data_IF_428496077643
#
_entry.id   IF_428496077643
#
_cell.length_a   1.000
_cell.length_b   1.000
_cell.length_c   1.000
_cell.angle_alpha   90.00
_cell.angle_beta   90.00
_cell.angle_gamma   90.00
#
_symmetry.space_group_name_H-M   'P 1'
#
loop_
_entity.id
_entity.type
_entity.pdbx_description
1 polymer ?
#
# COMPACT_ATOMS: atom_id res chain seq x y z
N UNK A 1 -41.87 28.24 -105.85
CA UNK A 1 -40.97 27.02 -106.36
C UNK A 1 -41.74 25.82 -106.36
N UNK A 2 -42.61 25.85 -107.73
CA UNK A 2 -43.29 24.67 -107.98
C UNK A 2 -43.24 23.18 -107.59
N UNK A 3 -43.63 22.36 -108.24
CA UNK A 3 -44.95 22.01 -109.32
C UNK A 3 -46.06 20.92 -108.74
N UNK A 4 -47.22 20.84 -108.81
CA UNK A 4 -47.81 19.95 -110.25
C UNK A 4 -47.53 18.71 -110.10
N UNK A 5 -48.07 17.74 -110.45
CA UNK A 5 -49.76 17.51 -110.82
C UNK A 5 -49.74 16.35 -111.15
N UNK A 6 -50.80 15.50 -110.96
CA UNK A 6 -51.44 14.32 -111.56
C UNK A 6 -52.87 13.74 -111.75
N UNK A 7 -53.61 14.00 -112.33
CA UNK A 7 -54.92 13.22 -112.22
C UNK A 7 -55.29 11.98 -112.55
N UNK A 8 -56.08 11.38 -112.53
CA UNK A 8 -57.52 10.76 -113.40
C UNK A 8 -58.34 9.99 -112.81
N UNK A 9 -59.31 10.20 -112.98
CA UNK A 9 -60.90 9.25 -113.29
C UNK A 9 -60.79 8.20 -111.92
N UNK A 10 -62.17 7.58 -112.48
CA UNK A 10 -63.63 7.44 -112.45
C UNK A 10 -64.77 7.44 -111.89
N UNK A 11 -65.82 7.19 -111.76
CA UNK A 11 -67.11 6.76 -111.94
C UNK A 11 -67.79 6.23 -110.77
N UNK A 12 -68.94 7.01 -110.33
CA UNK A 12 -70.34 6.52 -110.04
C UNK A 12 -70.52 5.43 -109.64
N UNK A 13 -71.06 5.03 -108.18
CA UNK A 13 -73.13 5.01 -108.45
C UNK A 13 -73.57 5.40 -106.52
N UNK A 14 -74.35 5.73 -106.46
CA UNK A 14 -75.11 6.21 -105.03
C UNK A 14 -76.15 4.91 -104.42
N UNK A 15 -75.51 4.82 -102.92
CA UNK A 15 -76.12 3.90 -102.49
C UNK A 15 -76.31 4.63 -100.95
N UNK A 16 -77.64 5.36 -100.25
CA UNK A 16 -77.93 6.00 -99.28
C UNK A 16 -78.47 4.60 -98.45
N UNK A 17 -77.34 3.94 -98.15
CA UNK A 17 -77.79 2.12 -97.66
C UNK A 17 -76.98 1.50 -96.98
N UNK A 18 -76.03 2.23 -96.49
CA UNK A 18 -74.70 1.43 -95.82
C UNK A 18 -74.19 2.11 -94.15
N UNK A 19 -74.70 3.21 -94.08
CA UNK A 19 -74.06 3.80 -92.98
C UNK A 19 -74.90 3.32 -91.10
N UNK A 20 -76.28 3.26 -91.47
CA UNK A 20 -76.44 2.80 -90.68
C UNK A 20 -76.74 1.03 -89.94
N UNK A 21 -76.05 0.27 -91.34
CA UNK A 21 -75.53 -1.06 -91.08
C UNK A 21 -74.05 -1.00 -90.02
N UNK A 22 -73.49 -0.20 -89.97
CA UNK A 22 -72.36 -0.19 -89.10
C UNK A 22 -72.39 0.70 -87.59
N UNK A 23 -72.91 0.62 -87.68
CA UNK A 23 -73.66 1.27 -86.01
C UNK A 23 -74.05 0.00 -85.18
N UNK A 24 -75.25 -0.63 -86.22
CA UNK A 24 -75.95 -1.70 -85.14
C UNK A 24 -74.60 -3.33 -85.23
N UNK A 25 -73.82 -3.22 -86.06
CA UNK A 25 -72.62 -4.33 -86.25
C UNK A 25 -71.95 -3.97 -84.76
N UNK A 26 -71.69 -2.72 -84.34
CA UNK A 26 -70.28 -2.39 -83.44
C UNK A 26 -70.97 -2.84 -81.63
N UNK A 27 -72.42 -3.44 -81.76
CA UNK A 27 -73.07 -3.69 -80.58
C UNK A 27 -73.25 -5.18 -80.31
N UNK A 28 -72.85 -6.35 -81.25
CA UNK A 28 -73.11 -7.59 -81.14
C UNK A 28 -71.73 -8.34 -81.30
N UNK A 29 -70.54 -7.80 -81.13
CA UNK A 29 -69.00 -8.68 -81.88
C UNK A 29 -68.26 -8.47 -80.51
N UNK A 30 -68.81 -7.96 -79.37
CA UNK A 30 -67.23 -8.26 -77.99
C UNK A 30 -68.40 -9.38 -76.83
N UNK A 31 -68.62 -9.86 -76.39
CA UNK A 31 -69.06 -10.89 -75.34
C UNK A 31 -67.59 -11.50 -75.44
N UNK A 32 -66.36 -11.01 -74.83
CA UNK A 32 -65.60 -11.37 -74.39
C UNK A 32 -65.18 -10.84 -72.73
N UNK A 33 -65.23 -12.51 -72.11
CA UNK A 33 -64.78 -11.83 -70.50
C UNK A 33 -63.58 -10.97 -70.43
N UNK A 34 -63.81 -9.97 -69.67
CA UNK A 34 -63.17 -8.90 -69.51
C UNK A 34 -62.16 -9.55 -68.19
N UNK A 35 -61.23 -10.24 -67.94
CA UNK A 35 -60.68 -10.74 -66.79
C UNK A 35 -59.62 -8.98 -66.61
N UNK A 36 -60.69 -8.19 -65.74
CA UNK A 36 -59.50 -7.22 -64.88
C UNK A 36 -58.96 -7.95 -64.23
N UNK A 37 -57.29 -8.47 -64.31
CA UNK A 37 -56.30 -8.75 -63.42
C UNK A 37 -55.92 -6.96 -62.61
N UNK A 38 -56.42 -6.98 -61.54
CA UNK A 38 -55.79 -6.07 -60.88
C UNK A 38 -54.71 -6.50 -59.91
N UNK A 39 -53.64 -6.04 -60.64
CA UNK A 39 -52.14 -6.28 -59.91
C UNK A 39 -52.22 -4.72 -58.56
N UNK A 40 -52.86 -5.12 -57.58
CA UNK A 40 -52.36 -4.43 -56.37
C UNK A 40 -50.68 -4.36 -56.20
N UNK A 41 -49.77 -2.95 -56.71
CA UNK A 41 -48.76 -2.99 -56.78
C UNK A 41 -48.51 -2.47 -55.64
N UNK A 42 -48.39 -2.71 -54.41
CA UNK A 42 -47.98 -1.98 -53.06
C UNK A 42 -46.57 -1.52 -53.64
N UNK A 43 -46.41 -0.47 -52.88
CA UNK A 43 -44.75 -0.31 -53.26
C UNK A 43 -44.72 0.19 -51.61
N UNK A 44 -43.55 -0.95 -51.08
CA UNK A 44 -43.49 -0.76 -50.05
C UNK A 44 -42.24 -0.15 -49.65
N UNK A 45 -42.09 1.27 -48.54
CA UNK A 45 -41.19 2.12 -49.21
C UNK A 45 -40.44 1.34 -47.59
N UNK A 46 -39.48 0.59 -47.82
CA UNK A 46 -38.74 -0.24 -46.55
C UNK A 46 -37.01 0.30 -46.79
N UNK A 47 -36.95 1.59 -45.28
CA UNK A 47 -35.82 2.14 -45.16
C UNK A 47 -35.28 1.18 -44.45
N UNK A 48 -34.38 0.02 -45.06
CA UNK A 48 -33.35 -0.54 -44.53
C UNK A 48 -32.21 0.34 -43.50
N UNK A 49 -32.86 0.93 -42.63
CA UNK A 49 -31.81 1.42 -41.60
C UNK A 49 -30.82 -0.05 -41.21
N UNK A 50 -29.77 0.35 -41.20
CA UNK A 50 -28.50 -0.10 -41.30
C UNK A 50 -28.68 -0.71 -39.70
N UNK A 51 -28.53 -2.29 -39.13
CA UNK A 51 -28.77 -2.04 -37.61
C UNK A 51 -26.91 -1.77 -36.94
N UNK A 52 -27.64 -0.94 -36.20
CA UNK A 52 -26.51 -0.39 -34.81
C UNK A 52 -26.85 -1.08 -34.13
N UNK A 53 -25.57 -1.60 -32.94
CA UNK A 53 -25.76 -1.87 -31.79
C UNK A 53 -25.36 -0.40 -30.88
N UNK A 54 -25.75 0.13 -29.79
CA UNK A 54 -24.96 0.72 -28.79
C UNK A 54 -24.40 0.36 -27.74
N UNK A 55 -23.82 0.71 -26.75
CA UNK A 55 -23.62 0.51 -25.45
C UNK A 55 -23.26 1.42 -24.70
N UNK A 56 -23.53 2.11 -23.42
CA UNK A 56 -23.65 3.09 -22.69
C UNK A 56 -22.96 2.56 -21.11
N UNK A 57 -21.74 3.36 -20.51
CA UNK A 57 -21.35 3.33 -19.46
C UNK A 57 -21.08 4.39 -18.84
N UNK A 58 -21.96 4.13 -17.22
CA UNK A 58 -21.57 5.05 -15.95
C UNK A 58 -21.56 4.33 -15.08
N UNK A 59 -21.10 5.57 -13.98
CA UNK A 59 -20.50 5.12 -12.46
C UNK A 59 -19.19 4.75 -12.47
N UNK A 60 -18.23 5.37 -13.09
CA UNK A 60 -17.41 4.56 -13.33
C UNK A 60 -15.93 6.20 -13.26
N UNK A 61 -16.47 7.42 -14.23
CA UNK A 61 -15.31 8.51 -14.26
C UNK A 61 -15.23 9.58 -12.72
N UNK A 62 -16.24 9.94 -12.34
CA UNK A 62 -16.10 10.46 -10.91
C UNK A 62 -17.31 10.69 -10.17
N UNK A 63 -17.34 11.02 -8.82
CA UNK A 63 -18.19 11.14 -8.06
C UNK A 63 -18.12 9.78 -6.68
N UNK A 64 -19.34 10.33 -6.02
CA UNK A 64 -19.16 9.33 -4.59
C UNK A 64 -19.73 8.12 -5.00
N UNK A 65 -20.25 7.55 -6.28
CA UNK A 65 -20.05 6.38 -6.33
C UNK A 65 -18.96 5.39 -7.32
N UNK A 66 -18.59 5.81 -7.74
CA UNK A 66 -16.86 5.40 -8.52
C UNK A 66 -16.11 4.99 -7.26
N UNK A 67 -14.86 4.48 -8.48
CA UNK A 67 -13.56 3.78 -8.03
C UNK A 67 -12.64 4.90 -7.71
N UNK A 68 -13.18 6.27 -8.06
CA UNK A 68 -12.28 7.45 -7.69
C UNK A 68 -11.83 7.66 -6.18
N UNK A 69 -10.27 7.60 -6.15
CA UNK A 69 -9.93 7.48 -4.72
C UNK A 69 -8.24 8.19 -4.41
N UNK A 70 -7.99 8.64 -3.49
CA UNK A 70 -6.73 8.31 -2.97
C UNK A 70 -6.12 7.70 -1.90
N UNK A 71 -5.49 7.03 -1.63
CA UNK A 71 -4.94 5.61 -1.01
C UNK A 71 -3.91 6.67 -0.31
N UNK A 72 -4.59 6.56 1.15
CA UNK A 72 -3.43 7.66 2.03
C UNK A 72 -3.57 6.33 3.32
N UNK A 73 -2.25 6.22 3.93
CA UNK A 73 -1.64 5.28 5.14
C UNK A 73 -2.96 4.68 5.92
N UNK A 74 -4.31 5.51 5.97
CA UNK A 74 -5.19 4.92 6.88
C UNK A 74 -6.39 4.28 6.11
N UNK A 75 -6.39 4.83 5.17
CA UNK A 75 -7.50 4.04 4.03
C UNK A 75 -6.91 2.99 2.88
N UNK A 76 -7.23 1.57 2.70
CA UNK A 76 -6.61 0.16 2.06
C UNK A 76 -7.51 -0.05 1.16
N UNK A 77 -8.90 0.30 0.90
CA UNK A 77 -10.06 0.10 0.16
C UNK A 77 -11.22 1.26 -0.32
N UNK A 78 -11.42 1.09 -1.77
CA UNK A 78 -12.41 2.34 -2.12
C UNK A 78 -13.14 0.82 -2.80
N UNK A 79 -14.61 1.25 -2.47
CA UNK A 79 -15.34 0.38 -3.32
C UNK A 79 -16.54 1.26 -4.18
N UNK A 80 -16.86 1.24 -5.94
CA UNK A 80 -17.78 1.70 -6.32
C UNK A 80 -18.31 1.05 -7.44
N UNK A 81 -19.43 1.78 -8.65
CA UNK A 81 -19.91 0.56 -9.29
C UNK A 81 -19.46 1.20 -10.84
N UNK A 82 -20.41 0.10 -11.73
CA UNK A 82 -19.78 0.17 -13.49
C UNK A 82 -21.26 -0.15 -13.61
N UNK A 83 -21.83 0.25 -14.42
CA UNK A 83 -23.00 0.16 -15.07
C UNK A 83 -22.99 0.20 -16.31
N UNK A 84 -23.42 -0.88 -16.64
CA UNK A 84 -23.18 -0.88 -18.87
C UNK A 84 -25.34 -1.18 -19.04
N UNK A 85 -25.50 -0.22 -20.44
CA UNK A 85 -26.42 -0.38 -20.81
C UNK A 85 -26.52 -0.52 -22.11
N UNK A 86 -27.61 -1.38 -22.96
CA UNK A 86 -27.49 -1.53 -24.17
C UNK A 86 -28.53 -0.69 -24.27
N UNK A 87 -27.74 0.54 -24.78
CA UNK A 87 -28.42 1.78 -25.70
C UNK A 87 -28.94 1.01 -27.51
N UNK A 88 -28.70 0.19 -27.97
CA UNK A 88 -28.94 -0.33 -29.19
C UNK A 88 -30.37 0.29 -29.67
N UNK A 89 -30.73 1.32 -31.11
CA UNK A 89 -31.79 1.72 -31.35
C UNK A 89 -32.80 0.72 -32.64
N UNK A 90 -33.19 -0.55 -30.67
CA UNK A 90 -33.98 -1.69 -31.43
C UNK A 90 -34.91 -2.08 -30.35
N UNK A 91 -35.73 -2.95 -30.76
CA UNK A 91 -36.86 -3.17 -29.85
C UNK A 91 -36.61 -4.70 -29.70
N UNK A 92 -35.54 -5.53 -30.28
CA UNK A 92 -35.35 -6.47 -30.14
C UNK A 92 -35.00 -7.17 -28.81
N UNK A 93 -35.52 -8.21 -27.97
CA UNK A 93 -35.69 -9.01 -26.81
C UNK A 93 -34.34 -10.03 -26.93
N UNK A 94 -33.88 -9.87 -28.37
CA UNK A 94 -32.87 -11.19 -27.91
C UNK A 94 -31.62 -10.63 -27.20
N UNK A 95 -31.46 -11.50 -25.92
CA UNK A 95 -30.03 -11.35 -25.23
C UNK A 95 -28.77 -10.94 -26.14
N UNK A 96 -27.97 -9.71 -26.19
CA UNK A 96 -26.51 -9.55 -26.73
C UNK A 96 -25.60 -9.78 -25.55
N UNK A 97 -24.61 -10.48 -25.99
CA UNK A 97 -23.27 -11.05 -25.27
C UNK A 97 -22.65 -9.00 -24.65
N UNK A 98 -22.44 -9.10 -23.92
CA UNK A 98 -21.53 -8.05 -23.08
C UNK A 98 -20.18 -8.42 -22.24
N UNK A 99 -19.24 -8.04 -22.94
CA UNK A 99 -17.86 -7.99 -21.76
C UNK A 99 -17.44 -7.34 -20.97
N UNK A 100 -17.18 -6.78 -19.86
CA UNK A 100 -16.75 -5.60 -18.80
C UNK A 100 -14.90 -5.99 -19.14
N UNK A 101 -14.62 -5.21 -19.28
CA UNK A 101 -12.89 -5.40 -19.21
C UNK A 101 -12.38 -4.19 -18.51
N UNK A 102 -11.59 -4.27 -17.25
CA UNK A 102 -10.82 -3.84 -16.54
C UNK A 102 -9.37 -3.33 -16.84
N UNK A 103 -8.96 -2.22 -16.76
CA UNK A 103 -7.31 -2.37 -17.05
C UNK A 103 -7.12 -0.67 -16.26
N UNK A 104 -5.84 -0.16 -17.08
CA UNK A 104 -5.25 1.15 -16.82
C UNK A 104 -4.97 1.50 -18.48
N UNK A 105 -5.06 3.17 -18.33
CA UNK A 105 -4.43 3.73 -19.52
C UNK A 105 -3.16 3.68 -19.45
N UNK A 106 -2.65 3.70 -20.65
CA UNK A 106 -1.32 3.20 -21.20
C UNK A 106 -0.41 4.43 -20.69
N UNK A 107 0.55 4.41 -20.13
CA UNK A 107 1.09 5.66 -19.67
C UNK A 107 0.75 6.03 -17.99
N UNK A 108 0.08 5.60 -17.37
CA UNK A 108 -0.14 5.62 -15.73
C UNK A 108 0.78 4.70 -15.51
N UNK A 109 0.89 4.61 -14.30
CA UNK A 109 1.87 3.58 -12.99
C UNK A 109 1.63 2.27 -12.95
N UNK A 110 2.13 1.41 -14.13
CA UNK A 110 2.10 0.20 -14.22
C UNK A 110 2.47 -0.83 -12.84
N UNK A 111 3.48 0.16 -12.10
CA UNK A 111 3.54 -0.71 -10.76
C UNK A 111 2.44 -0.68 -9.84
N UNK A 112 1.53 0.81 -9.99
CA UNK A 112 0.30 0.66 -8.71
C UNK A 112 -0.64 0.10 -9.63
N UNK A 113 -0.50 -0.09 -11.01
CA UNK A 113 -1.61 -0.73 -11.49
C UNK A 113 -1.34 -2.73 -11.49
N UNK A 114 -0.57 -2.83 -11.32
CA UNK A 114 0.03 -4.44 -10.58
C UNK A 114 0.11 -4.64 -8.97
N UNK A 115 -0.43 -3.45 -7.94
CA UNK A 115 0.05 -3.25 -6.95
C UNK A 115 -1.67 -3.11 -6.55
N UNK A 116 -2.49 -3.20 -6.74
CA UNK A 116 -3.76 -2.55 -6.54
C UNK A 116 -4.83 -3.60 -6.69
N UNK A 117 -5.24 -5.11 -6.21
CA UNK A 117 -6.24 -5.77 -5.90
C UNK A 117 -7.51 -5.11 -6.69
N UNK A 118 -8.04 -5.87 -7.43
CA UNK A 118 -9.31 -5.39 -8.14
C UNK A 118 -10.41 -6.52 -7.69
N UNK A 119 -11.20 -6.62 -7.25
CA UNK A 119 -12.60 -7.47 -7.10
C UNK A 119 -13.83 -6.45 -7.61
N UNK A 120 -14.40 -7.31 -8.74
CA UNK A 120 -15.81 -7.29 -9.36
C UNK A 120 -16.59 -7.87 -8.93
N UNK A 121 -17.96 -8.11 -8.61
CA UNK A 121 -18.78 -8.76 -8.42
C UNK A 121 -20.48 -8.12 -8.72
N UNK A 122 -21.01 -9.24 -9.17
CA UNK A 122 -22.70 -8.62 -9.58
C UNK A 122 -23.06 -9.89 -10.43
N UNK A 123 -23.82 -9.12 -11.50
CA UNK A 123 -24.33 -8.12 -11.45
C UNK A 123 -25.37 -7.39 -10.59
N UNK A 124 -25.84 -6.56 -9.42
CA UNK A 124 -26.31 -5.65 -8.36
C UNK A 124 -27.13 -4.51 -8.58
N UNK A 125 -27.09 -3.86 -7.77
CA UNK A 125 -27.52 -2.07 -7.77
C UNK A 125 -26.52 -1.53 -7.33
N UNK A 126 -26.52 0.14 -8.24
CA UNK A 126 -25.37 0.77 -8.09
C UNK A 126 -25.25 1.60 -5.84
N UNK A 127 -26.36 1.66 -5.85
CA UNK A 127 -26.89 2.03 -4.37
C UNK A 127 -26.08 0.49 -3.01
N UNK A 128 -25.87 -0.34 -3.68
CA UNK A 128 -25.45 -1.88 -3.18
C UNK A 128 -24.13 -1.62 -2.81
N UNK A 129 -23.07 -0.89 -3.80
CA UNK A 129 -21.63 -0.27 -3.74
C UNK A 129 -21.05 -0.28 -2.83
N UNK A 130 -21.40 -0.71 -1.35
CA UNK A 130 -21.00 0.05 -0.16
C UNK A 130 -19.27 -0.50 0.44
N UNK A 131 -18.32 0.30 1.14
CA UNK A 131 -17.50 0.23 1.50
C UNK A 131 -17.53 -0.96 2.44
N UNK A 132 -18.59 -1.56 3.17
CA UNK A 132 -18.78 -2.75 3.40
C UNK A 132 -19.67 -3.96 3.15
N UNK A 133 -20.03 -3.77 1.40
CA UNK A 133 -20.59 -4.54 0.62
C UNK A 133 -19.67 -5.99 0.89
N UNK A 134 -20.55 -6.78 0.58
CA UNK A 134 -19.68 -8.62 0.91
C UNK A 134 -19.85 -8.45 -0.82
N UNK A 135 -18.75 -9.19 -1.40
CA UNK A 135 -19.42 -9.50 -2.73
C UNK A 135 -19.61 -10.95 -2.90
N UNK A 136 -20.81 -10.46 -3.47
CA UNK A 136 -21.62 -11.65 -3.92
C UNK A 136 -22.51 -11.87 -5.70
N UNK A 137 -22.69 -13.06 -6.02
CA UNK A 137 -23.22 -13.49 -7.33
C UNK A 137 -21.55 -13.98 -8.19
N UNK A 138 -21.63 -13.60 -9.69
CA UNK A 138 -20.26 -13.70 -10.38
C UNK A 138 -19.62 -12.48 -9.18
N UNK A 139 -18.12 -13.25 -8.98
CA UNK A 139 -17.24 -12.91 -8.50
C UNK A 139 -16.32 -12.85 -9.15
N UNK A 140 -15.34 -12.04 -9.47
CA UNK A 140 -13.81 -11.62 -10.27
C UNK A 140 -12.57 -11.36 -9.68
N UNK A 141 -11.64 -11.64 -9.35
CA UNK A 141 -10.19 -10.91 -9.29
C UNK A 141 -9.31 -11.10 -9.88
N UNK A 142 -8.91 -10.01 -9.83
CA UNK A 142 -6.95 -9.24 -10.65
C UNK A 142 -6.60 -8.42 -9.83
N UNK A 143 -5.72 -7.11 -10.96
CA UNK A 143 -5.20 -5.86 -10.66
C UNK A 143 -5.86 -5.54 -11.82
N UNK A 144 -5.24 -3.98 -11.93
CA UNK A 144 -5.63 -3.02 -12.65
C UNK A 144 -4.41 -3.70 -13.98
N UNK A 145 -3.45 -4.24 -14.06
CA UNK A 145 -3.03 -4.08 -14.66
C UNK A 145 -3.26 -5.82 -15.45
N UNK A 146 -4.25 -6.89 -14.45
CA UNK A 146 -4.29 -8.00 -15.19
C UNK A 146 -5.77 -8.38 -14.11
N UNK A 147 -6.96 -8.40 -15.12
CA UNK A 147 -7.76 -8.40 -14.81
C UNK A 147 -8.80 -9.06 -15.64
N UNK A 148 -9.13 -10.49 -15.57
CA UNK A 148 -10.13 -11.24 -16.07
C UNK A 148 -11.58 -10.29 -16.53
N UNK A 149 -11.76 -10.27 -17.41
CA UNK A 149 -12.95 -9.83 -18.47
C UNK A 149 -14.04 -10.39 -17.66
N UNK A 150 -15.58 -9.40 -17.36
CA UNK A 150 -16.19 -10.20 -16.82
C UNK A 150 -17.19 -10.07 -17.67
N UNK A 151 -18.72 -11.19 -17.90
CA UNK A 151 -19.64 -11.61 -19.38
C UNK A 151 -21.19 -11.46 -18.85
N UNK A 152 -21.85 -10.90 -19.68
CA UNK A 152 -23.28 -11.49 -19.34
C UNK A 152 -23.78 -11.26 -20.57
N UNK A 153 -25.39 -11.49 -20.32
CA UNK A 153 -26.41 -10.30 -21.73
C UNK A 153 -26.88 -9.63 -21.07
N UNK A 154 -27.48 -8.56 -22.68
CA UNK A 154 -28.19 -7.55 -22.12
C UNK A 154 -29.22 -7.68 -23.59
N UNK A 155 -30.23 -7.47 -23.57
CA UNK A 155 -31.43 -6.66 -23.95
C UNK A 155 -31.54 -5.39 -24.49
N UNK A 156 -31.58 -4.87 -25.48
CA UNK A 156 -32.44 -3.68 -25.81
C UNK A 156 -33.09 -2.64 -24.61
N UNK A 157 -32.05 -1.58 -24.25
CA UNK A 157 -32.56 -1.06 -23.14
C UNK A 157 -32.51 -1.27 -21.75
N UNK A 158 -31.81 -2.61 -21.59
CA UNK A 158 -31.55 -2.93 -20.24
C UNK A 158 -29.90 -2.48 -19.52
N UNK A 159 -29.84 -2.40 -18.55
CA UNK A 159 -28.70 -2.00 -18.00
C UNK A 159 -28.37 -2.65 -16.71
N UNK A 160 -27.10 -3.03 -16.58
CA UNK A 160 -26.79 -4.10 -15.57
C UNK A 160 -25.42 -3.11 -15.09
N UNK A 161 -25.11 -3.39 -13.48
CA UNK A 161 -24.27 -2.96 -12.78
C UNK A 161 -23.52 -4.01 -11.60
N UNK A 162 -22.42 -3.97 -11.72
CA UNK A 162 -21.48 -4.37 -11.27
C UNK A 162 -20.96 -3.26 -10.14
N UNK A 163 -20.47 -3.96 -9.09
CA UNK A 163 -19.47 -3.58 -7.75
C UNK A 163 -18.18 -3.67 -8.45
N UNK A 164 -17.26 -2.94 -7.96
CA UNK A 164 -15.59 -2.59 -8.08
C UNK A 164 -15.24 -2.30 -6.86
N UNK A 165 -14.55 -3.47 -6.04
CA UNK A 165 -13.51 -2.90 -5.20
C UNK A 165 -11.99 -2.75 -5.32
N UNK A 166 -11.11 -1.75 -5.31
CA UNK A 166 -9.92 -1.50 -5.51
C UNK A 166 -9.43 -1.81 -3.83
N UNK A 167 -8.67 -2.36 -3.74
CA UNK A 167 -8.01 -2.29 -2.34
C UNK A 167 -6.40 -2.42 -2.55
N UNK A 168 -5.61 -2.47 -1.45
CA UNK A 168 -4.06 -3.15 -0.82
C UNK A 168 -3.74 -3.23 0.30
N UNK A 169 -3.46 -4.68 0.01
CA UNK A 169 -3.24 -5.55 1.38
C UNK A 169 -2.36 -4.62 2.31
N UNK A 170 -1.26 -4.31 1.69
CA UNK A 170 0.04 -3.54 2.52
C UNK A 170 -0.10 -1.85 1.91
N UNK A 171 0.35 -1.31 3.07
CA UNK A 171 1.00 0.37 2.33
C UNK A 171 2.32 0.45 1.66
N UNK A 172 2.88 -0.75 2.32
CA UNK A 172 4.61 -0.48 1.80
C UNK A 172 4.35 -0.50 0.14
N UNK A 173 4.07 -1.74 -0.30
CA UNK A 173 3.29 -2.23 -1.68
C UNK A 173 3.20 -0.93 -2.81
N UNK A 174 2.43 0.22 -2.24
CA UNK A 174 2.48 1.07 -3.09
C UNK A 174 3.06 2.58 -2.86
N UNK A 175 4.40 2.23 -1.64
CA UNK A 175 5.20 3.52 -1.30
C UNK A 175 5.81 3.99 -2.52
N UNK A 176 6.18 5.82 -2.13
CA UNK A 176 6.99 5.47 -3.11
C UNK A 176 7.81 6.82 -2.49
N UNK A 177 9.19 7.47 -3.43
CA UNK A 177 9.91 7.92 -2.81
C UNK A 177 9.03 9.63 -2.35
N UNK A 178 8.13 9.90 -3.47
CA UNK A 178 7.82 11.32 -3.83
C UNK A 178 6.28 11.29 -2.63
N UNK A 179 6.36 9.69 -2.29
CA UNK A 179 5.04 9.63 -1.21
C UNK A 179 3.41 9.58 -2.49
N UNK A 180 3.45 9.88 -3.17
CA UNK A 180 2.57 9.98 -4.29
C UNK A 180 2.68 9.10 -5.76
N UNK A 181 1.83 8.75 -6.36
CA UNK A 181 1.92 7.93 -7.49
C UNK A 181 0.44 8.00 -8.14
N UNK A 182 0.16 8.23 -9.57
CA UNK A 182 -1.22 8.34 -10.17
C UNK A 182 -1.10 7.01 -10.87
N UNK A 183 -2.56 6.76 -11.07
CA UNK A 183 -2.80 5.59 -11.79
C UNK A 183 -4.02 6.02 -12.34
N UNK A 184 -4.60 6.06 -13.86
CA UNK A 184 -5.99 5.93 -14.62
C UNK A 184 -6.19 4.80 -15.06
N UNK A 185 -7.25 3.98 -14.09
CA UNK A 185 -7.57 3.30 -14.14
C UNK A 185 -9.04 3.12 -15.67
N UNK A 186 -9.49 2.16 -15.92
CA UNK A 186 -10.41 2.10 -17.07
C UNK A 186 -11.11 0.75 -17.24
N UNK A 187 -12.73 1.04 -16.95
CA UNK A 187 -13.04 0.47 -17.55
C UNK A 187 -13.75 0.69 -18.79
N UNK A 188 -13.82 -0.60 -19.23
CA UNK A 188 -14.47 -0.69 -21.11
C UNK A 188 -15.50 -1.82 -21.34
N UNK A 189 -16.79 -1.31 -21.30
CA UNK A 189 -17.74 -2.20 -21.89
C UNK A 189 -17.51 -2.44 -23.56
N UNK A 190 -18.23 -3.65 -24.28
CA UNK A 190 -17.92 -4.16 -25.49
C UNK A 190 -19.10 -5.15 -25.53
N UNK A 191 -19.95 -4.61 -26.51
CA UNK A 191 -21.24 -5.22 -26.78
C UNK A 191 -21.16 -6.26 -28.34
N UNK A 192 -20.89 -7.06 -28.42
CA UNK A 192 -21.18 -8.36 -29.64
C UNK A 192 -22.43 -8.93 -29.83
N UNK A 193 -22.39 -8.51 -31.22
CA UNK A 193 -23.86 -9.08 -31.87
C UNK A 193 -23.59 -9.64 -33.26
N UNK A 194 -23.07 -11.00 -33.39
CA UNK A 194 -22.62 -11.44 -34.94
C UNK A 194 -21.07 -11.01 -35.49
N UNK A 195 -21.09 -10.37 -36.46
CA UNK A 195 -19.95 -9.15 -36.71
C UNK A 195 -20.06 -7.83 -35.95
N UNK A 196 -20.77 -7.47 -35.57
CA UNK A 196 -20.79 -6.55 -35.16
C UNK A 196 -20.83 -5.88 -33.74
N UNK A 197 -19.44 -4.91 -33.12
CA UNK A 197 -19.08 -4.66 -31.77
C UNK A 197 -19.29 -3.03 -32.00
N UNK A 198 -20.08 -2.98 -30.57
CA UNK A 198 -20.49 -1.29 -29.65
C UNK A 198 -18.91 -1.53 -28.54
N UNK A 199 -18.49 -0.49 -28.13
CA UNK A 199 -17.53 -0.30 -27.09
C UNK A 199 -17.71 0.70 -26.80
N UNK A 200 -18.02 1.18 -25.48
CA UNK A 200 -17.65 2.35 -24.51
C UNK A 200 -17.02 2.38 -23.35
N UNK A 201 -16.11 3.16 -22.76
CA UNK A 201 -15.16 3.28 -22.07
C UNK A 201 -15.18 3.85 -21.40
N UNK A 202 -14.63 4.09 -19.90
CA UNK A 202 -14.91 5.29 -19.22
C UNK A 202 -13.37 5.36 -18.18
N UNK A 203 -13.05 6.59 -17.65
CA UNK A 203 -11.76 6.42 -17.08
C UNK A 203 -12.25 7.14 -15.41
N UNK A 204 -11.05 6.62 -14.35
CA UNK A 204 -10.96 7.62 -13.33
C UNK A 204 -9.37 7.58 -12.93
N UNK A 205 -9.43 8.63 -11.67
CA UNK A 205 -8.01 8.56 -11.22
C UNK A 205 -7.71 7.88 -9.60
N UNK A 206 -6.92 7.25 -9.81
CA UNK A 206 -6.49 6.68 -8.48
C UNK A 206 -5.08 7.07 -7.70
N UNK A 207 -5.40 7.58 -6.78
CA UNK A 207 -3.63 8.48 -6.45
C UNK A 207 -2.76 7.69 -5.05
N UNK A 208 -2.25 7.76 -4.94
CA UNK A 208 -1.51 7.71 -3.28
C UNK A 208 -0.90 8.86 -2.66
N UNK A 209 -1.23 9.55 -1.61
CA UNK A 209 -0.31 10.02 -0.82
C UNK A 209 0.08 10.01 0.34
N UNK A 210 1.28 10.47 0.60
CA UNK A 210 2.24 10.59 2.24
C UNK A 210 2.27 8.72 2.72
N UNK A 211 2.77 8.11 1.46
CA UNK A 211 3.28 6.90 1.49
C UNK A 211 4.64 6.64 1.14
N UNK A 212 5.64 6.37 1.98
CA UNK A 212 6.96 6.59 1.96
C UNK A 212 7.60 5.02 1.99
N UNK A 213 8.60 4.58 1.29
CA UNK A 213 9.31 3.49 1.99
C UNK A 213 9.56 3.23 2.83
N UNK A 214 9.55 1.73 3.44
CA UNK A 214 10.03 1.93 4.82
C UNK A 214 11.29 1.75 4.85
N UNK A 215 11.99 2.48 5.76
CA UNK A 215 13.47 2.24 6.10
C UNK A 215 13.81 1.31 6.61
N UNK A 216 15.34 0.66 6.30
CA UNK A 216 15.89 0.23 6.93
C UNK A 216 16.37 0.95 8.47
N UNK A 217 16.12 0.22 9.61
CA UNK A 217 16.62 0.66 10.72
C UNK A 217 17.62 -0.30 11.74
N UNK A 218 18.61 0.11 12.08
CA UNK A 218 19.32 -0.69 13.06
C UNK A 218 18.67 -1.31 14.17
N UNK A 219 18.22 -2.32 14.28
CA UNK A 219 17.45 -3.34 15.36
C UNK A 219 18.32 -3.32 17.02
N UNK A 220 19.66 -2.64 17.38
CA UNK A 220 20.19 -3.32 17.88
C UNK A 220 20.55 -1.66 18.73
N UNK A 221 20.08 -0.85 17.59
CA UNK A 221 21.45 0.73 18.18
C UNK A 221 19.65 1.42 18.67
N UNK A 222 20.02 2.57 19.68
CA UNK A 222 19.43 3.31 20.55
C UNK A 222 18.69 4.43 19.96
N UNK A 223 18.23 4.90 20.07
CA UNK A 223 18.03 6.35 19.10
C UNK A 223 17.44 7.50 20.17
N UNK A 224 17.87 8.87 19.90
CA UNK A 224 16.89 9.92 20.46
C UNK A 224 16.23 10.28 18.62
N UNK A 225 14.83 10.37 19.17
CA UNK A 225 13.97 10.82 17.93
C UNK A 225 13.27 12.08 18.14
N UNK A 226 13.47 12.98 17.63
CA UNK A 226 12.82 14.67 17.15
C UNK A 226 12.20 14.83 16.21
N UNK A 227 11.73 15.69 16.54
CA UNK A 227 10.79 16.70 15.16
C UNK A 227 11.96 17.45 14.30
N UNK A 228 11.78 17.50 12.95
CA UNK A 228 12.75 18.03 12.03
C UNK A 228 12.36 19.83 12.61
N UNK A 229 11.46 19.95 12.95
CA UNK A 229 11.41 21.56 13.43
C UNK A 229 11.72 21.83 14.79
N UNK A 230 12.25 21.10 15.51
CA UNK A 230 12.50 21.35 16.79
C UNK A 230 13.62 20.20 17.17
N UNK A 231 15.21 20.16 16.79
CA UNK A 231 15.94 19.20 16.91
C UNK A 231 16.00 19.68 18.55
N UNK A 232 15.95 20.56 19.00
CA UNK A 232 16.22 20.51 20.84
C UNK A 232 15.67 19.90 21.93
N UNK A 233 14.74 19.29 21.07
CA UNK A 233 13.22 18.88 21.88
C UNK A 233 13.78 17.05 21.30
N UNK A 234 13.27 16.12 22.32
CA UNK A 234 12.88 14.82 22.06
C UNK A 234 11.60 14.22 22.31
N UNK A 235 11.89 13.22 21.86
CA UNK A 235 10.39 12.31 22.12
C UNK A 235 10.52 11.65 24.02
N UNK A 236 10.16 11.93 24.55
CA UNK A 236 10.10 11.45 25.84
C UNK A 236 9.15 10.75 26.66
N UNK A 237 9.06 9.42 27.63
CA UNK A 237 8.37 9.00 28.25
C UNK A 237 8.30 9.94 29.64
N UNK A 238 7.30 10.30 29.64
CA UNK A 238 6.76 11.85 30.74
C UNK A 238 7.40 11.20 32.25
N UNK A 239 8.38 11.62 32.75
CA UNK A 239 8.43 11.78 34.19
C UNK A 239 9.21 10.24 34.60
N UNK A 240 9.81 9.60 33.02
CA UNK A 240 10.30 7.87 33.07
C UNK A 240 8.87 7.00 33.71
N UNK A 241 8.34 7.62 33.56
CA UNK A 241 6.99 6.48 34.61
C UNK A 241 6.69 4.90 33.54
N UNK A 242 5.70 4.58 33.92
CA UNK A 242 5.88 2.71 33.79
C UNK A 242 4.66 2.82 32.90
N UNK A 243 3.87 1.18 32.78
CA UNK A 243 2.41 1.54 31.67
C UNK A 243 1.67 2.71 32.30
N UNK A 244 0.94 2.67 31.26
CA UNK A 244 -0.13 3.98 30.59
C UNK A 244 0.85 5.71 30.48
N UNK A 245 1.61 5.44 30.80
CA UNK A 245 2.70 6.61 30.81
C UNK A 245 2.45 6.95 29.29
N UNK A 246 2.70 8.57 28.79
CA UNK A 246 1.95 9.38 27.76
C UNK A 246 3.81 9.43 27.11
N UNK A 247 4.25 9.36 26.01
CA UNK A 247 4.56 10.50 25.23
C UNK A 247 4.78 11.46 24.68
N UNK A 248 5.83 12.11 25.24
CA UNK A 248 5.43 13.48 25.50
C UNK A 248 7.15 13.91 24.13
N UNK A 249 6.86 15.41 24.34
CA UNK A 249 8.64 16.19 24.14
C UNK A 249 8.80 16.61 25.01
N UNK A 250 10.10 16.88 25.80
CA UNK A 250 10.64 17.32 26.46
C UNK A 250 12.37 17.94 25.98
N UNK A 251 12.57 18.39 26.45
CA UNK A 251 14.36 19.39 26.25
C UNK A 251 14.91 17.94 26.56
N UNK A 252 15.97 17.97 25.09
CA UNK A 252 17.01 16.77 24.96
C UNK A 252 17.47 16.35 26.32
N UNK A 253 17.74 15.47 26.51
CA UNK A 253 18.65 14.80 27.59
C UNK A 253 19.53 13.83 28.22
N UNK A 254 20.37 13.06 28.57
CA UNK A 254 20.90 11.99 28.60
C UNK A 254 20.17 10.99 29.27
N UNK A 255 19.05 10.57 29.64
CA UNK A 255 18.13 10.08 30.79
C UNK A 255 17.55 8.82 29.79
N UNK A 256 17.47 8.00 30.15
CA UNK A 256 17.20 6.55 29.51
C UNK A 256 15.64 6.61 28.45
N UNK A 257 14.94 7.71 29.48
CA UNK A 257 13.42 7.62 28.95
C UNK A 257 13.07 8.58 27.94
N UNK A 258 14.52 8.84 26.87
CA UNK A 258 14.21 9.46 25.74
C UNK A 258 14.99 8.95 24.93
N UNK A 259 15.24 7.49 24.84
CA UNK A 259 16.32 6.41 24.00
C UNK A 259 15.56 5.88 23.67
N UNK A 260 15.26 4.79 22.78
CA UNK A 260 14.26 4.18 22.19
C UNK A 260 14.77 3.53 21.13
N UNK A 261 14.86 1.74 21.39
CA UNK A 261 14.96 0.61 20.47
C UNK A 261 14.22 0.51 19.67
N UNK A 262 14.57 0.22 18.27
CA UNK A 262 13.13 -0.29 17.31
C UNK A 262 13.71 -1.68 16.77
N UNK A 263 12.66 -2.46 16.93
CA UNK A 263 12.96 -3.92 16.96
C UNK A 263 11.73 -4.72 16.62
N UNK A 264 12.50 -5.97 15.99
CA UNK A 264 11.27 -6.93 15.50
C UNK A 264 10.70 -6.50 14.49
N UNK A 265 10.84 -6.00 13.31
CA UNK A 265 10.64 -6.16 12.29
C UNK A 265 9.91 -7.06 12.01
N UNK A 266 8.48 -6.91 11.19
CA UNK A 266 7.90 -8.20 10.84
C UNK A 266 8.11 -8.09 9.01
N UNK A 267 7.31 -8.73 8.16
CA UNK A 267 7.57 -8.88 6.46
C UNK A 267 7.19 -7.56 5.96
N UNK A 268 6.25 -6.72 6.45
CA UNK A 268 6.20 -5.79 6.15
C UNK A 268 7.03 -4.38 6.85
N UNK A 269 8.07 -4.82 7.37
CA UNK A 269 8.81 -3.10 8.31
C UNK A 269 7.93 -2.97 9.52
N UNK A 270 7.16 -3.11 9.78
CA UNK A 270 6.89 -2.59 10.96
C UNK A 270 7.35 -3.26 12.61
N UNK A 271 7.92 -2.55 13.18
CA UNK A 271 8.77 -2.39 14.00
C UNK A 271 8.11 -1.85 15.67
N UNK A 272 8.47 -2.62 16.52
CA UNK A 272 8.80 -2.33 17.96
C UNK A 272 8.99 -0.91 18.26
N UNK A 273 8.83 -0.55 19.17
CA UNK A 273 9.65 0.80 19.60
C UNK A 273 9.75 0.92 21.06
N UNK A 274 10.81 0.46 22.04
CA UNK A 274 11.15 0.09 23.43
C UNK A 274 11.88 1.03 24.05
N UNK A 275 10.80 1.63 25.00
CA UNK A 275 11.92 2.52 25.70
C UNK A 275 13.15 2.09 26.95
N UNK A 276 14.32 2.66 26.65
CA UNK A 276 15.52 1.75 27.49
C UNK A 276 15.18 1.81 29.00
N UNK A 277 14.38 2.70 29.75
CA UNK A 277 13.97 2.72 30.77
C UNK A 277 13.00 1.85 31.33
N UNK A 278 12.74 1.11 30.30
CA UNK A 278 10.99 -0.07 30.55
C UNK A 278 11.10 -0.94 29.51
N UNK A 279 12.15 -1.84 29.67
CA UNK A 279 12.02 -2.95 28.49
C UNK A 279 10.82 -3.96 28.45
N UNK A 280 10.67 -4.18 29.26
CA UNK A 280 8.74 -4.62 29.05
C UNK A 280 7.79 -4.10 28.14
N UNK A 281 7.90 -2.35 28.20
CA UNK A 281 7.44 -1.90 27.57
C UNK A 281 7.16 -1.39 26.06
N UNK A 282 6.32 -0.88 24.95
CA UNK A 282 6.10 -0.72 23.89
C UNK A 282 5.30 0.52 24.16
N UNK A 283 6.20 0.82 23.15
CA UNK A 283 4.51 2.56 22.17
C UNK A 283 3.76 1.48 21.79
N UNK A 284 2.17 2.37 22.46
CA UNK A 284 0.73 1.87 22.32
C UNK A 284 0.43 2.89 21.76
N UNK A 285 -0.57 2.75 20.33
CA UNK A 285 -1.39 3.78 20.18
C UNK A 285 -3.17 4.03 21.30
N UNK A 286 -2.78 3.11 22.53
CA UNK A 286 -3.98 2.39 23.09
C UNK A 286 -5.15 1.87 22.38
N UNK A 287 -4.84 0.88 21.21
CA UNK A 287 -5.41 -0.14 20.47
C UNK A 287 -6.80 0.75 19.46
N UNK A 288 -6.91 2.18 20.10
CA UNK A 288 -7.57 3.40 18.64
C UNK A 288 -7.73 2.85 17.28
N UNK A 289 -8.46 2.89 16.73
CA UNK A 289 -8.85 3.02 15.80
C UNK A 289 -9.13 4.41 15.05
N UNK A 290 -9.03 5.65 15.58
CA UNK A 290 -10.04 6.82 15.35
C UNK A 290 -8.18 7.92 15.94
N UNK A 291 -8.37 8.71 15.24
CA UNK A 291 -7.58 9.80 15.06
C UNK A 291 -7.25 10.75 16.47
N UNK A 292 -6.50 11.10 17.18
CA UNK A 292 -6.41 11.96 18.26
C UNK A 292 -6.70 11.45 19.93
N UNK A 293 -6.05 9.41 19.45
CA UNK A 293 -5.64 9.00 20.82
C UNK A 293 -3.98 9.39 21.04
N UNK A 294 -3.64 9.83 22.40
CA UNK A 294 -2.31 9.74 22.93
C UNK A 294 -1.52 8.55 22.72
N UNK A 295 -0.48 8.18 22.41
CA UNK A 295 0.95 7.37 22.36
C UNK A 295 1.19 7.24 24.00
N UNK A 296 1.49 6.49 24.28
CA UNK A 296 1.31 5.72 25.56
C UNK A 296 2.34 4.61 25.57
N UNK A 297 3.28 4.32 26.70
CA UNK A 297 3.66 3.31 26.64
C UNK A 297 3.44 1.99 27.46
N UNK A 298 3.20 0.96 26.94
CA UNK A 298 2.18 -0.49 27.47
C UNK A 298 2.51 -1.62 27.52
N UNK A 299 2.50 -2.83 27.94
CA UNK A 299 3.29 -4.13 28.34
C UNK A 299 2.86 -4.90 27.14
N UNK A 300 3.86 -5.50 26.31
CA UNK A 300 3.85 -6.15 25.26
C UNK A 300 2.81 -6.86 24.96
N UNK A 301 2.47 -6.63 23.82
CA UNK A 301 1.11 -7.31 23.31
C UNK A 301 0.82 -8.05 22.11
N UNK A 302 1.77 -7.85 21.50
CA UNK A 302 2.02 -8.50 19.75
C UNK A 302 0.51 -8.20 18.55
N UNK A 303 -0.18 -7.09 19.46
CA UNK A 303 -1.01 -6.22 18.60
C UNK A 303 -0.49 -5.62 17.95
N UNK A 304 -1.30 -5.15 16.58
CA UNK A 304 -1.23 -3.89 15.65
C UNK A 304 -0.80 -2.58 16.61
N UNK A 305 -1.86 -2.58 17.38
CA UNK A 305 -1.32 -0.67 17.97
C UNK A 305 0.32 -0.78 18.73
N UNK A 306 0.90 -1.71 18.57
CA UNK A 306 2.36 -1.43 18.73
C UNK A 306 3.45 -1.50 17.83
N UNK A 307 2.46 -1.90 16.37
CA UNK A 307 3.51 -1.80 15.44
C UNK A 307 3.34 -0.23 14.71
N UNK A 308 4.89 -0.21 14.13
CA UNK A 308 5.27 1.01 13.74
C UNK A 308 6.14 1.28 12.66
N UNK A 309 5.68 1.69 11.76
CA UNK A 309 6.24 1.75 10.38
C UNK A 309 7.45 2.84 10.46
N UNK A 310 8.54 3.17 9.79
CA UNK A 310 9.20 4.34 9.58
C UNK A 310 9.30 4.43 7.99
N UNK A 311 8.94 5.12 7.50
CA UNK A 311 8.50 5.69 6.35
C UNK A 311 9.60 6.76 6.19
N UNK A 312 10.65 6.82 5.42
CA UNK A 312 11.68 7.52 4.98
C UNK A 312 11.23 8.25 3.66
N UNK A 313 10.89 9.73 4.09
CA UNK A 313 10.65 10.94 3.37
C UNK A 313 12.22 11.24 2.69
N UNK A 314 12.54 11.31 3.35
CA UNK A 314 14.00 11.48 2.70
C UNK A 314 15.20 11.19 3.62
N UNK A 315 16.65 11.05 2.98
CA UNK A 315 17.53 10.78 3.62
C UNK A 315 17.50 11.12 5.13
N UNK A 316 17.52 10.20 6.02
CA UNK A 316 17.58 10.33 7.42
C UNK A 316 16.21 11.16 7.88
N UNK A 317 15.25 11.61 7.30
CA UNK A 317 13.80 11.65 7.64
C UNK A 317 12.69 10.95 7.39
N UNK A 318 12.45 10.69 8.71
CA UNK A 318 10.90 9.68 8.60
C UNK A 318 9.80 9.98 9.17
N UNK A 319 8.54 9.88 8.71
CA UNK A 319 6.97 9.58 9.13
C UNK A 319 6.96 8.44 9.32
N UNK A 320 6.66 8.35 10.66
CA UNK A 320 6.03 7.34 11.94
C UNK A 320 4.15 7.12 11.90
N UNK A 321 4.58 5.80 11.32
CA UNK A 321 2.93 5.32 10.61
C UNK A 321 2.81 4.16 11.89
N UNK A 322 1.37 4.12 12.44
CA UNK A 322 1.11 2.82 13.08
C UNK A 322 0.38 1.62 12.45
N UNK A 323 0.73 0.43 12.40
CA UNK A 323 0.06 -0.96 11.90
C UNK A 323 -1.61 -0.80 11.92
N UNK A 324 -1.79 -0.74 12.75
CA UNK A 324 -3.08 -1.03 13.09
C UNK A 324 -4.05 0.33 12.39
N UNK A 325 -3.74 1.10 12.45
CA UNK A 325 -4.70 2.52 11.95
C UNK A 325 -4.01 3.07 10.63
N UNK A 326 -2.61 2.77 10.32
CA UNK A 326 -1.98 3.89 9.30
C UNK A 326 -1.76 5.48 9.40
N UNK A 327 -2.35 5.49 10.43
CA UNK A 327 -2.15 7.29 11.12
C UNK A 327 -0.90 7.64 11.71
N UNK A 328 -0.36 8.61 11.36
CA UNK A 328 1.20 9.32 11.60
C UNK A 328 0.83 10.06 13.52
N UNK A 329 2.30 9.77 13.58
CA UNK A 329 2.58 10.47 15.07
C UNK A 329 2.57 11.71 13.98
N UNK A 330 2.05 12.53 15.30
CA UNK A 330 2.16 14.01 15.12
C UNK A 330 1.74 14.76 16.42
N UNK A 331 2.72 15.82 16.88
CA UNK A 331 2.58 16.59 18.38
C UNK A 331 0.92 16.67 18.43
N UNK A 332 0.44 16.68 19.40
CA UNK A 332 -0.78 17.41 19.69
C UNK A 332 -1.06 18.61 20.44
N UNK A 333 -1.96 19.47 21.34
CA UNK A 333 -1.92 20.73 21.96
C UNK A 333 -0.88 20.66 22.59
N UNK A 334 -0.39 21.59 23.11
CA UNK A 334 -0.07 22.45 24.22
C UNK A 334 -0.36 22.05 25.09
N UNK A 335 0.30 21.33 26.51
CA UNK A 335 -0.43 21.13 27.38
C UNK A 335 -0.20 22.20 28.83
N UNK A 336 -0.85 23.16 28.74
CA UNK A 336 -0.49 24.49 29.58
C UNK A 336 -0.40 23.87 31.00
N UNK A 337 -1.06 23.06 31.72
CA UNK A 337 -1.47 22.48 33.09
C UNK A 337 0.15 21.58 33.03
N UNK A 338 1.38 21.34 32.35
CA UNK A 338 2.48 20.31 32.39
C UNK A 338 3.61 21.22 32.29
N UNK A 339 4.14 22.57 32.08
CA UNK A 339 5.08 22.80 31.98
C UNK A 339 5.18 23.13 30.29
N UNK A 340 4.15 23.48 29.59
CA UNK A 340 3.58 23.61 28.41
C UNK A 340 4.41 22.24 27.72
N UNK A 341 4.42 21.18 27.98
CA UNK A 341 4.60 19.93 27.24
C UNK A 341 3.44 19.66 25.99
N UNK A 342 4.02 18.79 25.14
CA UNK A 342 3.10 18.57 24.16
C UNK A 342 3.16 16.90 23.78
N UNK A 343 2.02 16.58 24.19
CA UNK A 343 1.96 15.12 24.19
C UNK A 343 1.57 14.59 22.41
N UNK A 344 2.36 13.28 22.44
CA UNK A 344 1.90 12.69 21.00
C UNK A 344 0.82 12.22 20.66
N UNK A 345 0.82 12.19 19.73
CA UNK A 345 -1.19 11.44 19.13
C UNK A 345 -1.00 11.11 18.00
N UNK A 346 -1.63 10.04 17.32
CA UNK A 346 -1.96 9.50 16.01
C UNK A 346 -2.94 10.32 15.27
N UNK A 347 -2.99 10.61 14.14
CA UNK A 347 -3.77 11.44 13.67
C UNK A 347 -3.39 11.30 11.79
N UNK A 348 -4.10 11.77 11.21
CA UNK A 348 -4.17 11.42 9.66
C UNK A 348 -2.88 11.76 9.26
N UNK A 349 -2.57 11.05 8.21
CA UNK A 349 -1.16 11.54 7.75
C UNK A 349 -1.04 13.00 6.37
N UNK A 350 -1.13 13.97 6.77
CA UNK A 350 -1.42 15.09 6.23
C UNK A 350 0.30 15.63 5.28
N UNK A 351 1.50 15.02 5.67
CA UNK A 351 2.84 15.25 5.09
C UNK A 351 3.30 16.61 5.53
N UNK A 352 2.40 17.31 6.81
CA UNK A 352 3.38 18.25 7.22
C UNK A 352 4.38 17.88 8.35
N UNK A 353 5.40 19.18 8.25
CA UNK A 353 6.51 19.21 9.05
C UNK A 353 6.41 18.14 10.84
N UNK A 354 5.48 18.59 11.08
CA UNK A 354 5.04 18.31 12.10
C UNK A 354 4.55 16.58 12.54
N UNK A 355 4.99 16.18 11.52
CA UNK A 355 4.51 14.62 10.85
C UNK A 355 6.12 14.09 10.21
N UNK A 356 7.39 15.10 10.69
CA UNK A 356 8.79 14.53 9.83
C UNK A 356 9.49 14.54 11.21
N UNK A 357 10.22 13.35 11.28
CA UNK A 357 11.07 13.06 12.63
C UNK A 357 12.29 12.50 11.89
N UNK A 358 13.28 12.76 12.55
CA UNK A 358 15.14 12.37 12.68
C UNK A 358 15.24 11.10 13.73
N UNK A 359 16.03 10.64 13.62
CA UNK A 359 16.70 9.61 14.54
C UNK A 359 18.27 9.64 15.05
N UNK A 360 18.35 9.84 15.81
CA UNK A 360 19.95 10.11 16.34
C UNK A 360 20.29 9.42 17.14
N UNK A 361 21.40 8.35 16.99
CA UNK A 361 21.73 7.90 17.89
C UNK A 361 22.24 8.33 19.01
N UNK A 362 21.44 7.79 20.31
CA UNK A 362 21.69 8.10 21.44
C UNK A 362 22.80 8.09 22.15
N UNK A 363 23.62 8.68 22.93
CA UNK A 363 24.93 8.22 23.42
C UNK A 363 24.87 7.42 23.97
N UNK A 364 26.53 6.73 24.36
CA UNK A 364 26.61 5.83 24.65
C UNK A 364 26.07 5.61 26.73
N UNK A 365 25.53 4.82 26.87
CA UNK A 365 25.61 4.80 28.32
C UNK A 365 27.18 4.23 28.91
N UNK A 366 27.24 5.10 30.21
CA UNK A 366 28.53 4.06 31.43
C UNK A 366 27.78 3.30 32.24
N UNK A 367 28.28 2.32 31.53
CA UNK A 367 27.95 1.06 32.58
C UNK A 367 28.68 1.01 33.85
N UNK A 368 28.17 0.97 35.10
CA UNK A 368 28.88 0.84 36.41
C UNK A 368 29.06 -0.68 36.37
N UNK A 369 30.24 -1.08 36.09
CA UNK A 369 30.80 -2.31 36.13
C UNK A 369 31.22 -3.02 37.52
N UNK A 370 30.91 -3.95 38.12
CA UNK A 370 31.45 -4.58 39.09
C UNK A 370 31.87 -6.02 38.41
N UNK A 371 32.73 -6.74 39.57
CA UNK A 371 33.36 -8.00 38.47
C UNK A 371 33.80 -8.75 39.72
N UNK A 372 33.64 -9.89 39.42
CA UNK A 372 33.65 -10.99 40.89
C UNK A 372 34.36 -12.31 40.11
N UNK A 373 35.60 -12.64 41.26
CA UNK A 373 36.49 -13.64 40.71
C UNK A 373 35.55 -15.30 41.08
N UNK A 374 35.61 -16.28 39.99
CA UNK A 374 34.68 -17.44 40.44
C UNK A 374 35.87 -18.17 40.01
N UNK A 375 35.54 -19.87 41.36
CA UNK A 375 36.90 -20.88 41.14
C UNK A 375 36.18 -21.83 39.72
N UNK A 376 36.98 -21.11 39.04
CA UNK A 376 36.88 -22.52 37.79
C UNK A 376 37.59 -23.69 38.38
N UNK A 377 36.89 -24.41 38.33
CA UNK A 377 37.05 -26.10 39.20
C UNK A 377 38.17 -27.07 38.09
N UNK A 378 39.31 -26.75 37.60
CA UNK A 378 40.55 -27.90 37.58
C UNK A 378 40.10 -28.31 35.97
N UNK A 379 40.87 -27.87 35.03
CA UNK A 379 41.50 -28.16 33.75
C UNK A 379 42.57 -27.90 33.76
N UNK A 380 44.11 -28.55 33.94
CA UNK A 380 45.23 -28.25 33.26
C UNK A 380 46.11 -27.45 34.02
N UNK A 381 46.17 -27.78 35.57
CA UNK A 381 46.87 -27.20 36.64
C UNK A 381 47.12 -26.01 36.22
N UNK A 382 46.17 -24.89 36.32
CA UNK A 382 46.35 -23.53 36.28
C UNK A 382 45.21 -23.52 37.78
N UNK A 383 45.17 -22.18 38.18
CA UNK A 383 44.05 -21.84 39.02
C UNK A 383 43.07 -21.11 38.25
N UNK A 384 42.59 -21.94 37.73
CA UNK A 384 41.65 -20.83 36.64
C UNK A 384 40.20 -20.36 37.39
N UNK A 385 40.10 -18.93 37.28
CA UNK A 385 38.88 -18.00 37.83
C UNK A 385 38.50 -17.48 36.75
N UNK A 386 37.38 -17.94 36.84
CA UNK A 386 36.32 -16.79 35.44
C UNK A 386 36.13 -15.61 35.85
N UNK A 387 36.10 -14.36 35.07
CA UNK A 387 35.82 -13.12 35.81
C UNK A 387 34.12 -12.85 35.17
N UNK A 388 33.22 -12.73 36.09
CA UNK A 388 32.31 -12.29 35.97
C UNK A 388 31.87 -10.79 36.10
N UNK A 389 31.89 -10.15 35.17
CA UNK A 389 31.37 -8.80 34.90
C UNK A 389 30.30 -8.80 35.03
N UNK A 390 28.92 -7.86 36.06
CA UNK A 390 28.20 -7.52 36.12
C UNK A 390 27.96 -6.19 35.92
N UNK A 391 26.13 -5.41 35.51
CA UNK A 391 25.93 -4.30 35.23
C UNK A 391 24.83 -3.99 35.55
N UNK A 392 24.42 -2.58 35.91
CA UNK A 392 22.77 -2.41 36.13
C UNK A 392 22.14 -2.61 34.85
N UNK A 393 20.58 -3.43 34.88
CA UNK A 393 19.90 -3.53 33.77
C UNK A 393 19.15 -2.54 33.11
N UNK A 394 19.57 -1.10 33.28
CA UNK A 394 18.88 0.08 32.20
C UNK A 394 19.41 -0.01 30.88
N UNK A 395 20.03 -1.06 30.36
CA UNK A 395 20.23 -0.93 28.61
C UNK A 395 20.38 -1.78 28.09
N UNK A 396 19.69 -3.21 28.32
CA UNK A 396 19.23 -3.67 27.10
C UNK A 396 19.91 -3.92 26.00
N UNK A 397 21.39 -3.98 26.03
CA UNK A 397 22.36 -4.03 24.91
C UNK A 397 23.12 -4.89 25.20
N UNK A 398 23.50 -5.68 24.18
CA UNK A 398 24.98 -6.61 23.66
C UNK A 398 26.27 -5.79 23.83
N UNK A 399 26.78 -5.68 24.78
CA UNK A 399 28.10 -5.85 25.35
C UNK A 399 29.50 -6.53 24.47
N UNK A 400 30.59 -6.11 24.09
CA UNK A 400 31.76 -6.78 23.54
C UNK A 400 32.49 -6.65 24.84
N UNK A 401 33.39 -6.73 25.26
CA UNK A 401 34.24 -6.87 25.98
C UNK A 401 35.70 -6.87 25.48
N UNK A 402 36.57 -6.15 25.31
CA UNK A 402 38.28 -6.42 25.42
C UNK A 402 39.36 -5.96 25.81
N UNK A 403 40.08 -6.76 25.87
CA UNK A 403 41.54 -6.40 26.76
C UNK A 403 42.71 -5.73 25.61
N UNK A 404 43.87 -4.64 26.28
CA UNK A 404 44.82 -4.34 25.68
C UNK A 404 45.76 -4.99 27.01
N UNK A 405 47.16 -5.96 26.19
CA UNK A 405 47.91 -6.18 27.40
C UNK A 405 49.17 -5.25 27.38
N UNK A 406 49.30 -3.81 26.64
CA UNK A 406 50.48 -3.62 25.94
C UNK A 406 50.29 -2.17 26.25
N UNK A 407 50.35 -1.51 27.35
CA UNK A 407 50.92 0.18 27.05
C UNK A 407 52.26 0.24 26.64
N UNK A 408 52.40 -0.51 25.40
CA UNK A 408 53.19 0.07 24.71
C UNK A 408 53.78 1.38 23.94
N UNK A 409 54.91 1.48 23.38
CA UNK A 409 54.84 3.13 22.82
C UNK A 409 54.30 2.78 21.45
N UNK A 410 54.47 1.68 20.87
CA UNK A 410 54.12 1.84 19.36
C UNK A 410 52.38 1.35 19.00
N UNK A 411 51.52 1.30 19.81
CA UNK A 411 50.45 1.39 19.70
C UNK A 411 49.46 -0.09 20.76
N UNK A 412 48.12 0.61 20.96
CA UNK A 412 47.13 -0.79 21.67
C UNK A 412 46.25 -1.67 21.02
N UNK A 413 46.50 -3.04 21.43
CA UNK A 413 46.07 -4.33 20.34
C UNK A 413 44.87 -4.69 21.29
N UNK A 414 43.74 -3.80 20.74
CA UNK A 414 42.42 -4.59 21.39
C UNK A 414 41.83 -6.26 20.94
N UNK A 415 42.08 -6.95 21.92
CA UNK A 415 41.55 -8.11 21.31
C UNK A 415 40.30 -8.01 22.07
N UNK A 416 38.93 -9.05 21.64
CA UNK A 416 37.94 -9.27 22.16
C UNK A 416 37.92 -10.52 23.04
N UNK A 417 37.41 -10.59 24.54
CA UNK A 417 37.63 -11.31 25.11
C UNK A 417 36.38 -12.01 25.72
N UNK A 418 35.20 -11.60 25.38
CA UNK A 418 34.10 -12.44 25.71
C UNK A 418 32.65 -11.18 24.76
N UNK A 419 31.35 -11.84 24.39
CA UNK A 419 30.35 -11.02 24.08
C UNK A 419 29.20 -11.10 24.98
N UNK A 420 28.63 -10.48 25.50
CA UNK A 420 27.04 -10.32 26.41
C UNK A 420 25.92 -10.81 25.30
N UNK A 421 25.03 -11.23 26.08
CA UNK A 421 23.95 -11.77 25.35
C UNK A 421 22.93 -10.24 25.35
N UNK A 422 21.98 -9.81 24.37
CA UNK A 422 21.00 -8.92 24.42
C UNK A 422 20.17 -9.18 25.71
N UNK A 423 20.45 -8.20 26.51
CA UNK A 423 19.43 -7.68 27.96
C UNK A 423 19.84 -8.62 28.79
N UNK A 424 21.20 -9.14 28.94
CA UNK A 424 21.98 -9.32 29.97
C UNK A 424 22.61 -8.37 30.77
N UNK A 425 22.83 -8.59 32.41
CA UNK A 425 23.22 -7.97 33.31
C UNK A 425 24.37 -8.24 33.74
N UNK A 426 24.75 -9.63 33.01
CA UNK A 426 25.93 -10.13 33.65
C UNK A 426 26.88 -10.92 32.32
N UNK A 427 28.40 -10.84 32.55
CA UNK A 427 29.25 -11.95 31.45
C UNK A 427 29.90 -12.77 31.84
N UNK A 428 30.08 -13.99 31.57
CA UNK A 428 31.25 -14.54 32.40
C UNK A 428 32.09 -14.54 31.00
N UNK A 429 33.57 -14.18 31.84
CA UNK A 429 34.84 -14.20 30.67
C UNK A 429 35.70 -15.28 31.00
N UNK A 430 35.17 -16.72 30.27
CA UNK A 430 36.28 -17.76 30.90
C UNK A 430 37.28 -18.16 31.02
N UNK A 431 38.35 -18.27 32.09
CA UNK A 431 39.42 -18.49 31.88
C UNK A 431 40.13 -19.98 31.44
N UNK A 432 39.72 -20.79 30.86
CA UNK A 432 39.71 -22.30 30.74
C UNK A 432 40.20 -22.63 29.35
N UNK A 433 40.42 -21.74 28.59
CA UNK A 433 41.20 -22.09 27.24
C UNK A 433 42.35 -22.29 26.81
N UNK A 434 42.45 -23.29 26.27
CA UNK A 434 44.03 -23.00 25.69
C UNK A 434 43.73 -23.27 24.05
N UNK A 435 43.11 -23.06 23.41
CA UNK A 435 43.18 -22.98 21.77
C UNK A 435 42.44 -21.86 21.03
N UNK A 436 42.05 -20.94 21.73
CA UNK A 436 41.62 -19.61 21.14
C UNK A 436 41.86 -18.35 22.37
N UNK A 437 42.27 -18.71 23.10
CA UNK A 437 42.78 -17.52 24.64
C UNK A 437 43.73 -16.55 23.95
N UNK A 438 43.07 -15.34 24.03
CA UNK A 438 43.42 -14.04 23.75
C UNK A 438 44.40 -13.58 24.48
N UNK A 439 44.91 -14.29 25.64
CA UNK A 439 45.74 -13.96 26.62
C UNK A 439 47.19 -15.31 26.12
N UNK A 440 46.93 -16.07 25.59
CA UNK A 440 48.45 -17.11 25.13
C UNK A 440 49.56 -15.81 25.14
N UNK A 441 50.51 -16.22 25.64
CA UNK A 441 52.30 -15.36 25.94
C UNK A 441 51.59 -14.03 26.64
N UNK A 442 50.71 -13.99 27.31
CA UNK A 442 50.98 -12.59 27.88
C UNK A 442 51.66 -13.25 29.74
N UNK A 443 52.52 -12.42 30.01
CA UNK A 443 53.07 -12.12 31.15
C UNK A 443 52.36 -11.79 32.27
N UNK A 444 52.62 -11.87 33.25
CA UNK A 444 51.97 -11.15 34.55
C UNK A 444 52.08 -9.34 34.28
N UNK A 445 50.98 -9.15 34.29
CA UNK A 445 50.54 -7.85 34.10
C UNK A 445 48.95 -7.52 34.61
N UNK A 446 48.35 -5.88 34.89
CA UNK A 446 47.16 -5.98 34.50
C UNK A 446 47.12 -5.23 33.27
N UNK A 447 45.87 -5.41 32.67
CA UNK A 447 45.09 -5.27 31.48
C UNK A 447 44.51 -4.34 31.14
N UNK A 448 44.04 -3.39 30.73
CA UNK A 448 43.19 -2.26 30.44
C UNK A 448 41.72 -3.16 29.60
N UNK A 449 41.00 -3.55 29.83
CA UNK A 449 39.68 -3.62 29.21
C UNK A 449 38.83 -2.13 29.12
N UNK A 450 38.20 -2.43 28.07
CA UNK A 450 37.12 -2.10 27.24
C UNK A 450 35.55 -2.42 27.30
N UNK A 451 34.50 -1.62 27.54
CA UNK A 451 33.43 -2.55 27.04
C UNK A 451 32.75 -1.75 25.98
N UNK A 452 32.47 -2.47 24.64
CA UNK A 452 31.80 -1.52 24.09
C UNK A 452 30.34 -2.07 23.83
N UNK A 453 29.43 -0.57 23.40
CA UNK A 453 28.53 -1.15 22.83
C UNK A 453 27.91 -1.66 21.27
N UNK A 454 26.92 -1.67 21.03
CA UNK A 454 26.48 -2.32 19.88
C UNK A 454 27.09 -1.03 18.55
N UNK A 455 27.50 -0.25 18.73
CA UNK A 455 27.97 1.09 17.62
C UNK A 455 29.45 1.31 18.32
N UNK A 456 30.12 -0.02 18.93
CA UNK A 456 31.31 0.01 19.20
C UNK A 456 32.13 1.22 19.53
N UNK A 457 31.07 1.95 20.35
CA UNK A 457 31.23 2.81 21.44
C UNK A 457 32.02 2.41 23.19
N UNK A 458 32.91 3.08 23.25
CA UNK A 458 33.28 1.97 24.78
C UNK A 458 32.47 3.17 25.85
N UNK A 459 31.54 2.06 26.56
CA UNK A 459 30.45 2.51 27.44
C UNK A 459 31.20 2.27 29.00
N UNK A 460 32.30 1.23 29.42
CA UNK A 460 33.13 0.95 30.15
C UNK A 460 34.35 1.03 29.96
N UNK A 461 35.40 1.06 31.10
CA UNK A 461 36.62 0.80 31.01
C UNK A 461 36.74 0.20 32.35
N UNK A 462 37.46 -1.02 32.71
CA UNK A 462 38.06 -1.72 33.79
C UNK A 462 39.15 -2.06 33.81
N UNK A 463 40.05 -2.93 35.16
CA UNK A 463 41.33 -3.83 34.71
C UNK A 463 41.00 -5.24 35.15
N UNK A 464 41.72 -6.05 34.65
CA UNK A 464 42.11 -7.23 35.39
C UNK A 464 43.66 -7.63 35.12
N UNK A 465 43.89 -8.62 36.54
CA UNK A 465 45.41 -9.06 36.35
C UNK A 465 45.37 -10.34 36.41
N UNK A 466 46.45 -11.02 35.54
CA UNK A 466 47.01 -12.60 35.76
C UNK A 466 47.66 -12.72 36.45
N UNK A 467 47.77 -13.70 37.27
CA UNK A 467 48.96 -13.79 38.40
C UNK A 467 49.66 -15.16 37.92
N UNK A 468 50.19 -15.47 38.78
CA UNK A 468 51.71 -16.34 38.60
C UNK A 468 51.86 -17.67 37.99
N UNK A 469 50.00 -18.37 38.26
CA UNK A 469 49.66 -19.85 37.76
C UNK A 469 48.85 -19.11 37.23
N UNK A 470 48.67 -18.37 36.09
CA UNK A 470 47.55 -18.40 35.30
C UNK A 470 46.15 -17.50 35.82
N UNK A 471 45.76 -17.72 37.23
CA UNK A 471 44.45 -16.96 38.16
C UNK A 471 43.86 -15.72 37.33
N UNK A 472 43.11 -15.37 36.98
CA UNK A 472 42.28 -14.01 36.74
C UNK A 472 41.87 -13.41 37.68
N UNK A 473 42.13 -11.95 38.52
CA UNK A 473 41.77 -11.44 38.94
C UNK A 473 40.95 -10.20 38.45
N UNK A 474 39.90 -9.42 39.18
CA UNK A 474 39.53 -8.53 38.47
C UNK A 474 40.24 -7.70 39.69
N UNK A 475 40.49 -6.18 38.53
CA UNK A 475 41.53 -5.32 39.01
C UNK A 475 41.09 -4.11 39.65
#
# INVERSE_FOLDING_TARGET
>A
MSRARTTTGSWRIPRTGLVAAIATFLILGSSGVAYAYWSATATLTSTAKAGSIAVALSGFSSGSSTVQYTFVNDTRSRTGSVTVANTSPTTSATPIPVSVALGYVSGGSGVLAAKIDVTMWGPTTAASCTPTATPSGTIRTGTWASFPSMTDTLVAGQAKTWCVRASNAERSDIASPSGTISLQPKATATLTAGTWTATASATTTQNTQYIYPVAPISPTAWFRIHLTTDPSRCLDIRASGGAGTELIEWSCHGNPNQQFRLSGADSNGYLSVTPRHQQSLRWDNGGSTTPGSVIKIQSASGTGSQGWQFQQVSTGVYQIVNKNTGFCLAPGPILTNYNNETAYYQVQCDGSAAQRFTLENAPPVTLSLSCTTVDGSGVDGKNDTDLVYSWSAVDADSYTFQADQDRSWWGTDWKTIGTSAVDSTSVTIDGSLPASDPFVGWSRKTFDIQVLDSLNRVVATTTAEVRKNGELRCG
#
